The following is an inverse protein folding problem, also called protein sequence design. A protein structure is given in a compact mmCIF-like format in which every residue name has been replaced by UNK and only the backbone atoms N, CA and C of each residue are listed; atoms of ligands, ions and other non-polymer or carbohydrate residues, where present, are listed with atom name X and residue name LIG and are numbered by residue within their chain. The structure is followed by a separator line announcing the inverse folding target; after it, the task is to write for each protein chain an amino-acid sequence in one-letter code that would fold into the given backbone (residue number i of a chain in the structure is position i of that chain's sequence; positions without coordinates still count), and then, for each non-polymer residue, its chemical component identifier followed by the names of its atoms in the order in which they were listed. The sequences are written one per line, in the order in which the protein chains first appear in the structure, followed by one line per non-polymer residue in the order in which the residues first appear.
data_IF_758337367217
#
_entry.id   IF_758337367217
#
_cell.length_a   1.000
_cell.length_b   1.000
_cell.length_c   1.000
_cell.angle_alpha   90.00
_cell.angle_beta   90.00
_cell.angle_gamma   90.00
#
_symmetry.space_group_name_H-M   'P 1'
#
loop_
_entity.id
_entity.type
_entity.pdbx_description
1 polymer ?
#
# COMPACT_ATOMS: atom_id res chain seq x y z
N UNK A 1 23.57 -19.45 -0.77
CA UNK A 1 24.54 -17.90 -0.20
C UNK A 1 23.96 -16.83 -1.18
N UNK A 2 24.09 -17.07 -2.39
CA UNK A 2 23.86 -15.81 -3.42
C UNK A 2 22.61 -15.16 -3.21
N UNK A 3 21.19 -15.69 -2.83
CA UNK A 3 20.52 -14.78 -2.53
C UNK A 3 20.35 -13.72 -1.34
N UNK A 4 20.97 -14.34 -0.62
CA UNK A 4 21.36 -13.23 0.81
C UNK A 4 22.38 -12.17 0.08
N UNK A 5 23.16 -12.29 -0.97
CA UNK A 5 24.31 -11.12 -1.46
C UNK A 5 23.60 -10.25 -2.26
N UNK A 6 22.85 -10.76 -3.09
CA UNK A 6 21.50 -10.24 -3.98
C UNK A 6 20.61 -9.26 -2.92
N UNK A 7 19.86 -9.54 -2.08
CA UNK A 7 19.39 -9.13 -1.02
C UNK A 7 19.72 -8.14 -0.21
N UNK A 8 21.32 -8.35 0.27
CA UNK A 8 22.04 -7.07 0.61
C UNK A 8 22.21 -5.70 -0.22
N UNK A 9 22.77 -6.28 -1.70
CA UNK A 9 23.06 -5.56 -2.81
C UNK A 9 21.50 -4.50 -2.82
N UNK A 10 21.12 -5.32 -2.97
CA UNK A 10 19.14 -4.36 -3.47
C UNK A 10 18.89 -3.64 -2.07
N UNK A 11 19.08 -3.80 -0.78
CA UNK A 11 18.58 -3.49 -0.10
C UNK A 11 19.56 -1.84 0.17
N UNK A 12 20.83 -1.95 0.01
CA UNK A 12 21.71 -0.86 -0.30
C UNK A 12 21.21 -0.02 -1.32
N UNK A 13 20.69 -0.46 -2.42
CA UNK A 13 20.21 -0.13 -3.59
C UNK A 13 18.77 0.74 -3.14
N UNK A 14 17.99 0.11 -2.84
CA UNK A 14 16.56 0.39 -1.73
C UNK A 14 16.92 2.00 -1.30
N UNK A 15 17.63 1.71 -0.37
CA UNK A 15 17.82 3.09 0.48
C UNK A 15 18.63 4.00 -0.17
N UNK A 16 19.46 3.87 -0.95
CA UNK A 16 19.67 5.24 -1.61
C UNK A 16 19.49 5.94 -3.03
N UNK A 17 18.40 4.63 -3.54
CA UNK A 17 17.68 5.04 -4.70
C UNK A 17 16.27 6.11 -4.09
N UNK A 18 16.07 5.61 -3.05
CA UNK A 18 14.76 6.33 -2.05
C UNK A 18 15.20 7.62 -1.07
N UNK A 19 16.31 8.14 -1.11
CA UNK A 19 16.98 9.03 -0.80
C UNK A 19 16.90 9.83 -1.54
N UNK A 20 17.54 9.36 -2.87
CA UNK A 20 17.48 10.30 -4.07
C UNK A 20 16.09 10.73 -4.77
N UNK A 21 14.99 9.78 -5.12
CA UNK A 21 14.02 10.25 -5.23
C UNK A 21 13.28 11.11 -4.06
N UNK A 22 13.29 10.84 -2.84
CA UNK A 22 12.86 11.88 -1.62
C UNK A 22 13.52 13.60 -1.83
N UNK A 23 14.86 13.49 -2.51
CA UNK A 23 15.50 14.72 -2.49
C UNK A 23 14.53 15.82 -4.10
N UNK A 24 14.27 14.20 -4.88
CA UNK A 24 13.32 14.77 -5.77
C UNK A 24 12.45 15.53 -5.89
N UNK A 25 11.42 14.49 -4.60
CA UNK A 25 10.49 15.12 -4.42
C UNK A 25 10.23 16.40 -3.88
N UNK A 26 11.36 16.61 -3.02
CA UNK A 26 11.23 18.18 -1.88
C UNK A 26 11.82 18.92 -3.48
N UNK A 27 12.69 18.83 -4.09
CA UNK A 27 13.07 20.15 -5.13
C UNK A 27 11.81 20.28 -6.58
N UNK A 28 10.66 19.16 -6.78
CA UNK A 28 9.44 19.38 -7.22
C UNK A 28 8.13 20.37 -6.45
N UNK A 29 8.30 19.98 -5.11
CA UNK A 29 7.75 21.21 -4.62
C UNK A 29 7.90 22.10 -4.46
N UNK A 30 8.92 22.61 -5.37
CA UNK A 30 8.95 23.85 -5.13
C UNK A 30 8.68 24.97 -6.01
N UNK A 31 8.31 23.85 -7.21
CA UNK A 31 7.28 24.29 -8.19
C UNK A 31 6.33 24.13 -8.35
N UNK A 32 5.40 24.95 -9.06
CA UNK A 32 4.04 25.43 -9.01
C UNK A 32 3.32 24.09 -9.54
N UNK A 33 3.49 22.75 -8.90
CA UNK A 33 3.23 21.78 -9.92
C UNK A 33 2.34 21.04 -8.78
N UNK A 34 1.16 20.55 -9.21
CA UNK A 34 -0.29 19.80 -8.34
C UNK A 34 0.47 18.21 -7.97
N UNK A 35 -0.56 18.16 -7.16
CA UNK A 35 0.31 16.94 -6.20
C UNK A 35 0.10 15.66 -7.00
N UNK A 36 -1.15 15.40 -7.74
CA UNK A 36 -0.88 14.88 -8.98
C UNK A 36 -0.28 14.79 -10.39
N UNK A 37 0.56 15.98 -11.18
CA UNK A 37 1.51 16.11 -11.45
C UNK A 37 2.90 15.62 -11.18
N UNK A 38 3.15 16.05 -9.40
CA UNK A 38 4.08 15.10 -8.71
C UNK A 38 3.97 13.80 -8.92
N UNK A 39 2.84 13.45 -8.64
CA UNK A 39 2.78 11.61 -8.48
C UNK A 39 3.51 10.93 -9.41
N UNK A 40 3.67 11.33 -10.66
CA UNK A 40 5.14 10.67 -11.46
C UNK A 40 6.30 10.49 -10.63
N UNK A 41 6.48 10.35 -9.91
CA UNK A 41 8.17 10.72 -9.29
C UNK A 41 7.77 9.47 -8.15
N UNK A 42 6.70 9.53 -7.00
CA UNK A 42 6.36 8.35 -6.39
C UNK A 42 6.54 7.38 -7.20
N UNK A 43 5.61 7.49 -8.20
CA UNK A 43 5.04 6.34 -8.81
C UNK A 43 6.69 5.77 -9.87
N UNK A 44 7.28 6.47 -10.40
CA UNK A 44 8.43 5.96 -11.05
C UNK A 44 9.74 5.18 -10.26
N UNK A 45 9.25 5.97 -9.13
CA UNK A 45 10.59 5.23 -7.77
C UNK A 45 9.92 3.94 -7.76
N UNK A 46 8.38 3.83 -7.55
CA UNK A 46 8.26 2.34 -7.03
C UNK A 46 8.41 1.24 -8.58
N UNK A 47 7.69 1.72 -9.46
CA UNK A 47 8.55 0.82 -10.60
C UNK A 47 9.64 0.58 -10.63
N UNK A 48 10.69 1.75 -10.53
CA UNK A 48 12.44 1.41 -10.61
C UNK A 48 12.85 0.40 -9.60
N UNK A 49 11.83 0.51 -8.26
CA UNK A 49 12.78 -0.37 -7.23
C UNK A 49 12.17 -1.56 -7.54
N UNK A 50 10.70 -1.92 -8.13
CA UNK A 50 10.06 -3.36 -8.22
C UNK A 50 10.94 -3.68 -9.44
N UNK A 51 11.48 -3.15 -10.55
CA UNK A 51 11.99 -3.69 -11.54
C UNK A 51 13.56 -4.19 -11.29
N UNK A 52 14.18 -2.90 -10.28
CA UNK A 52 15.62 -3.46 -9.51
C UNK A 52 15.35 -4.97 -8.74
N UNK A 53 13.67 -4.70 -8.31
CA UNK A 53 13.82 -6.05 -7.32
C UNK A 53 13.60 -7.54 -8.30
N UNK A 54 13.47 -7.14 -9.44
CA UNK A 54 13.04 -8.35 -10.55
C UNK A 54 14.70 -8.60 -10.89
N UNK A 55 15.38 -7.70 -11.24
CA UNK A 55 17.30 -7.97 -11.81
C UNK A 55 17.56 -8.25 -10.99
N UNK A 56 17.97 -7.47 -9.48
CA UNK A 56 18.97 -8.28 -8.61
C UNK A 56 18.69 -9.68 -7.72
N UNK A 57 17.14 -9.50 -7.21
CA UNK A 57 16.74 -10.74 -6.61
C UNK A 57 15.93 -11.56 -7.29
N UNK A 58 15.22 -11.77 -8.23
CA UNK A 58 14.56 -12.58 -9.01
C UNK A 58 13.02 -12.28 -8.76
N UNK A 59 12.92 -11.34 -8.38
CA UNK A 59 11.07 -10.87 -7.06
C UNK A 59 11.05 -10.34 -8.37
N UNK A 60 9.94 -10.73 -8.98
CA UNK A 60 8.92 -10.21 -10.50
C UNK A 60 7.63 -9.61 -9.54
N UNK A 61 6.39 -9.26 -10.36
CA UNK A 61 5.33 -9.11 -9.95
C UNK A 61 4.35 -9.53 -11.33
N UNK A 62 2.82 -9.72 -10.96
CA UNK A 62 1.87 -9.89 -11.79
C UNK A 62 0.84 -8.64 -11.34
N UNK A 63 0.27 -8.26 -11.74
CA UNK A 63 -0.98 -7.77 -11.96
C UNK A 63 -2.48 -8.19 -12.45
N UNK A 64 -3.70 -8.42 -11.53
CA UNK A 64 -4.82 -8.68 -12.22
C UNK A 64 -6.06 -7.83 -11.44
N UNK A 65 -7.16 -7.81 -12.38
CA UNK A 65 -8.46 -7.05 -11.91
C UNK A 65 -8.24 -5.83 -12.23
N UNK A 66 -7.20 -4.93 -12.77
CA UNK A 66 -7.25 -3.69 -13.23
C UNK A 66 -8.58 -2.70 -13.86
N UNK A 67 -9.53 -3.79 -14.37
CA UNK A 67 -10.60 -3.48 -14.56
C UNK A 67 -11.98 -3.27 -13.60
N UNK A 68 -11.35 -3.79 -12.24
CA UNK A 68 -12.21 -3.34 -10.80
C UNK A 68 -12.03 -2.33 -10.67
N UNK A 69 -10.88 -1.21 -10.93
CA UNK A 69 -10.71 0.35 -10.53
C UNK A 69 -11.72 1.55 -10.78
N UNK A 70 -12.43 1.73 -9.77
CA UNK A 70 -13.23 2.89 -10.00
C UNK A 70 -13.39 4.09 -10.68
N UNK A 71 -13.53 4.97 -11.79
CA UNK A 71 -13.30 5.87 -12.48
C UNK A 71 -13.03 7.10 -11.53
N UNK A 72 -13.82 7.08 -10.30
CA UNK A 72 -13.87 8.37 -9.26
C UNK A 72 -13.18 7.67 -7.74
N UNK A 73 -13.03 8.59 -7.44
CA UNK A 73 -12.24 8.57 -5.89
C UNK A 73 -12.40 7.21 -5.03
N UNK A 74 -11.97 6.28 -4.58
CA UNK A 74 -11.91 5.28 -3.82
C UNK A 74 -11.27 5.02 -2.81
N UNK A 75 -11.90 4.15 -2.24
CA UNK A 75 -10.71 3.69 -0.66
C UNK A 75 -10.34 2.18 -1.24
N UNK A 76 -9.17 1.88 -1.19
CA UNK A 76 -8.58 0.59 -1.07
C UNK A 76 -7.83 0.13 0.03
N UNK A 77 -8.51 -1.07 0.17
CA UNK A 77 -7.98 -1.81 1.87
C UNK A 77 -7.20 -2.88 0.82
N UNK A 78 -5.79 -3.00 1.91
CA UNK A 78 -4.70 -3.70 1.41
C UNK A 78 -4.11 -4.85 2.25
N UNK A 79 -4.26 -5.63 2.10
CA UNK A 79 -3.21 -6.83 2.95
C UNK A 79 -2.05 -6.18 2.73
N UNK A 80 -1.74 -6.28 4.49
CA UNK A 80 -0.43 -5.39 4.39
C UNK A 80 0.80 -6.90 5.60
N UNK A 81 1.18 -7.67 4.78
CA UNK A 81 2.47 -8.17 4.74
C UNK A 81 3.97 -7.97 4.60
N UNK A 82 4.41 -6.74 3.63
CA UNK A 82 5.57 -6.83 3.26
C UNK A 82 6.14 -5.17 2.81
N UNK A 83 6.99 -5.02 2.77
CA UNK A 83 7.39 -3.48 2.19
C UNK A 83 7.33 -3.30 0.90
N UNK A 84 7.18 -4.57 -0.12
CA UNK A 84 7.05 -4.63 -1.46
C UNK A 84 5.57 -3.82 -1.78
N UNK A 85 4.13 -4.03 -0.85
CA UNK A 85 2.96 -3.33 -1.02
C UNK A 85 3.41 -1.93 -0.83
N UNK A 86 4.06 -1.57 -0.19
CA UNK A 86 4.60 0.56 -0.01
C UNK A 86 4.99 0.65 -1.57
N UNK A 87 6.10 -0.09 -2.22
CA UNK A 87 6.69 0.62 -3.33
C UNK A 87 5.39 0.59 -4.61
N UNK A 88 4.28 -1.03 -4.82
CA UNK A 88 3.68 -1.08 -5.49
C UNK A 88 2.30 -0.01 -5.63
N UNK A 89 1.93 0.21 -4.34
CA UNK A 89 0.49 1.05 -4.15
C UNK A 89 0.89 2.20 -4.85
N UNK A 90 1.95 3.06 -5.26
CA UNK A 90 2.49 4.07 -6.48
C UNK A 90 2.35 3.67 -6.97
N UNK A 91 2.16 2.88 -7.94
CA UNK A 91 1.53 2.27 -9.41
C UNK A 91 0.54 1.12 -9.89
N UNK A 92 -0.26 0.70 -8.97
CA UNK A 92 -0.71 -0.40 -8.81
C UNK A 92 -2.45 0.34 -8.84
N UNK A 93 -2.52 1.38 -8.11
CA UNK A 93 -3.92 1.98 -8.36
C UNK A 93 -3.46 3.63 -8.23
N UNK A 94 -4.33 4.41 -9.14
CA UNK A 94 -4.08 6.06 -9.25
C UNK A 94 -4.10 6.50 -7.96
N UNK A 95 -3.30 7.82 -8.26
CA UNK A 95 -2.75 8.55 -7.60
C UNK A 95 -3.51 9.07 -6.47
N UNK A 96 -3.12 8.46 -5.27
CA UNK A 96 -3.86 8.24 -3.85
C UNK A 96 -2.86 8.93 -2.58
N UNK A 97 -3.69 9.07 -1.53
CA UNK A 97 -3.31 9.62 -0.35
C UNK A 97 -2.93 8.02 1.10
N UNK A 98 -1.85 7.75 1.41
CA UNK A 98 -1.64 6.49 1.82
C UNK A 98 -1.92 6.77 3.65
N UNK A 99 -3.27 5.81 4.52
CA UNK A 99 -2.54 5.77 5.63
C UNK A 99 -0.88 5.21 6.50
N UNK A 100 -0.30 6.21 7.03
CA UNK A 100 0.87 6.04 7.50
C UNK A 100 1.20 6.12 9.32
N UNK A 101 2.39 5.71 10.25
CA UNK A 101 2.60 6.14 11.53
C UNK A 101 3.07 7.64 11.39
N UNK A 102 2.19 8.30 12.16
CA UNK A 102 3.09 9.61 12.38
C UNK A 102 4.40 9.91 12.26
N UNK A 103 4.78 9.31 13.46
CA UNK A 103 6.50 9.56 13.66
C UNK A 103 7.09 9.32 12.09
N UNK A 104 6.41 8.93 11.03
CA UNK A 104 7.19 8.57 9.61
C UNK A 104 7.65 9.98 8.92
N UNK A 105 6.79 10.80 9.25
CA UNK A 105 6.79 12.18 8.23
C UNK A 105 8.30 13.23 8.95
N UNK A 106 8.62 12.67 10.05
CA UNK A 106 9.77 13.48 10.99
C UNK A 106 11.17 12.60 10.13
N UNK A 107 11.14 11.32 9.61
CA UNK A 107 12.75 10.74 8.76
C UNK A 107 13.01 11.59 8.43
N UNK A 108 14.22 12.50 8.24
CA UNK A 108 15.13 13.15 7.43
C UNK A 108 14.84 13.28 5.92
N UNK A 109 14.79 13.96 5.19
CA UNK A 109 14.35 13.88 3.40
C UNK A 109 13.20 12.87 3.18
N UNK A 110 13.32 11.38 3.62
CA UNK A 110 12.05 10.52 3.43
C UNK A 110 10.29 11.58 3.87
N UNK A 111 10.45 11.59 5.07
CA UNK A 111 9.50 11.92 5.50
C UNK A 111 8.88 13.37 5.23
N UNK A 112 10.12 14.15 5.03
CA UNK A 112 9.76 15.28 4.66
C UNK A 112 8.97 15.30 3.17
N UNK A 113 9.31 14.54 2.17
CA UNK A 113 9.21 14.32 1.12
C UNK A 113 7.72 13.80 0.87
N UNK A 114 7.17 12.73 1.51
CA UNK A 114 6.31 11.95 2.20
C UNK A 114 5.10 12.87 2.44
N UNK A 115 5.55 13.58 3.56
CA UNK A 115 4.75 14.86 3.73
C UNK A 115 3.77 16.15 2.54
N UNK A 116 4.95 15.99 1.39
CA UNK A 116 4.54 16.74 0.60
C UNK A 116 3.14 16.33 -0.04
N UNK A 117 2.43 15.27 0.16
CA UNK A 117 2.05 14.03 -0.63
C UNK A 117 0.47 14.61 -0.13
N UNK A 118 0.73 15.18 1.37
CA UNK A 118 -0.70 15.12 2.19
C UNK A 118 -0.96 13.68 2.63
N UNK A 119 -0.16 12.69 3.00
CA UNK A 119 -0.17 11.32 3.56
C UNK A 119 -1.34 11.71 4.51
N UNK A 120 -2.16 10.56 5.18
CA UNK A 120 -3.11 10.45 6.60
C UNK A 120 -2.19 10.00 7.59
N UNK A 121 -1.28 11.05 8.02
CA UNK A 121 -0.45 10.59 9.55
C UNK A 121 -1.19 10.40 11.02
N UNK A 122 -1.41 8.92 10.87
CA UNK A 122 -2.24 8.50 12.72
C UNK A 122 -1.47 8.70 13.55
N UNK A 123 -1.56 9.21 14.80
CA UNK A 123 -1.10 7.90 16.11
C UNK A 123 -1.63 7.20 16.43
N UNK A 124 -1.21 5.68 16.41
CA UNK A 124 -2.07 4.61 16.55
C UNK A 124 -1.43 4.28 17.91
N UNK A 125 -1.20 5.05 18.60
CA UNK A 125 -1.67 4.93 19.83
C UNK A 125 -2.56 5.54 20.56
N UNK A 126 -3.20 6.31 20.13
CA UNK A 126 -4.16 6.62 20.41
C UNK A 126 -5.94 6.64 20.09
N UNK A 127 -5.86 5.23 20.49
CA UNK A 127 -7.07 3.88 20.35
C UNK A 127 -8.29 4.97 19.07
N UNK A 128 -9.53 5.06 20.26
CA UNK A 128 -10.67 5.61 19.46
C UNK A 128 -10.03 7.00 18.30
N UNK A 129 -9.56 7.97 19.07
CA UNK A 129 -8.49 9.04 18.14
C UNK A 129 -7.75 8.96 16.64
N UNK A 130 -7.42 7.72 17.07
CA UNK A 130 -6.51 6.90 15.48
C UNK A 130 -7.98 7.05 14.45
N UNK A 131 -9.09 6.43 14.81
CA UNK A 131 -9.97 6.23 14.00
C UNK A 131 -10.34 7.53 13.43
N UNK A 132 -10.91 8.78 14.51
CA UNK A 132 -11.56 9.78 14.10
C UNK A 132 -10.27 10.92 13.02
N UNK A 133 -8.93 10.57 13.68
CA UNK A 133 -8.22 10.92 12.63
C UNK A 133 -7.94 10.60 11.27
N UNK A 134 -8.16 8.90 11.38
CA UNK A 134 -7.89 8.65 9.86
C UNK A 134 -9.41 9.26 8.57
N UNK A 135 -10.57 8.71 9.60
CA UNK A 135 -11.58 9.48 8.91
C UNK A 135 -11.62 10.87 8.55
N UNK A 136 -11.23 11.65 9.44
CA UNK A 136 -11.46 13.20 8.77
C UNK A 136 -10.52 13.00 7.85
N UNK A 137 -9.75 12.87 8.24
CA UNK A 137 -8.36 13.32 6.72
C UNK A 137 -8.69 12.94 5.59
N UNK A 138 -9.26 11.23 5.70
CA UNK A 138 -9.41 10.53 4.67
C UNK A 138 -10.86 11.25 3.91
N UNK A 139 -11.88 11.54 4.62
CA UNK A 139 -13.02 12.78 3.90
C UNK A 139 -12.44 13.91 3.03
N UNK A 140 -11.22 14.61 3.78
CA UNK A 140 -10.49 15.64 3.06
C UNK A 140 -10.20 15.13 1.46
N UNK A 141 -9.19 14.00 1.71
CA UNK A 141 -8.61 13.49 0.69
C UNK A 141 -9.61 13.03 -0.58
N UNK A 142 -10.78 12.14 0.13
CA UNK A 142 -12.04 11.86 -1.42
C UNK A 142 -12.53 13.41 -1.67
N UNK A 143 -12.22 14.31 -1.00
CA UNK A 143 -13.52 15.53 -1.33
C UNK A 143 -12.32 16.15 -2.53
N UNK A 144 -11.27 15.99 -1.72
CA UNK A 144 -9.97 16.87 -2.90
C UNK A 144 -9.39 15.71 -4.55
N UNK A 145 -10.29 14.57 -4.75
CA UNK A 145 -9.90 14.32 -5.77
C UNK A 145 -9.40 12.92 -5.55
N UNK A 146 -8.79 12.64 -4.55
CA UNK A 146 -8.06 11.82 -4.58
C UNK A 146 -8.48 10.16 -3.70
N UNK A 147 -7.88 9.71 -4.34
CA UNK A 147 -7.99 7.96 -3.40
C UNK A 147 -7.60 7.93 -1.98
N UNK A 148 -7.80 7.12 -1.12
CA UNK A 148 -7.21 6.73 0.04
C UNK A 148 -6.78 5.20 0.24
N UNK A 149 -5.37 4.97 0.49
CA UNK A 149 -5.06 4.03 0.61
C UNK A 149 -5.28 3.15 2.46
N UNK A 150 -5.60 2.33 2.75
CA UNK A 150 -5.45 1.99 3.95
C UNK A 150 -4.88 0.43 4.19
N UNK A 151 -4.40 0.31 5.35
CA UNK A 151 -4.07 -1.06 5.60
C UNK A 151 -4.52 -1.39 6.58
N UNK A 152 -5.45 -2.19 6.69
CA UNK A 152 -6.91 -2.45 7.79
C UNK A 152 -6.13 -3.37 9.02
N UNK A 153 -5.30 -3.92 8.60
CA UNK A 153 -4.77 -4.66 9.81
C UNK A 153 -3.59 -4.20 10.46
N UNK A 154 -3.28 -2.59 10.59
CA UNK A 154 -2.27 -1.88 11.03
C UNK A 154 -1.13 -2.20 11.38
N UNK A 155 -0.84 -3.25 10.99
CA UNK A 155 0.81 -3.42 10.94
C UNK A 155 1.26 -4.91 9.71
N UNK A 156 2.23 -4.68 9.39
CA UNK A 156 2.48 -6.06 8.32
C UNK A 156 2.44 -7.49 9.49
N UNK A 157 1.61 -8.47 8.97
CA UNK A 157 1.47 -9.54 9.61
C UNK A 157 2.62 -10.33 8.73
N UNK A 158 2.94 -11.86 9.71
CA UNK A 158 4.02 -12.98 8.81
C UNK A 158 2.91 -13.46 8.14
N UNK A 159 3.33 -14.18 6.96
CA UNK A 159 2.78 -15.23 6.22
C UNK A 159 1.60 -16.31 6.56
N UNK A 160 0.80 -16.67 6.41
CA UNK A 160 -0.41 -17.14 6.54
C UNK A 160 -1.04 -16.85 7.75
N UNK A 161 -0.59 -15.59 8.37
CA UNK A 161 -1.49 -15.09 9.38
C UNK A 161 -2.16 -13.62 8.89
N UNK A 162 -3.51 -13.65 9.70
CA UNK A 162 -4.36 -12.50 9.73
C UNK A 162 -4.79 -11.77 11.26
N UNK A 163 -5.46 -10.94 11.43
CA UNK A 163 -6.17 -10.36 12.70
C UNK A 163 -7.37 -9.55 11.99
N UNK A 164 -7.34 -8.98 13.16
CA UNK A 164 -8.82 -8.70 12.71
C UNK A 164 -9.08 -7.09 12.16
N UNK A 165 -9.59 -6.88 11.50
CA UNK A 165 -9.20 -5.70 10.29
C UNK A 165 -9.91 -4.28 11.41
N UNK A 166 -8.88 -3.29 11.36
CA UNK A 166 -9.35 -2.02 11.70
C UNK A 166 -10.64 -1.59 11.25
N UNK A 167 -11.73 -0.52 11.59
CA UNK A 167 -13.15 -0.33 11.22
C UNK A 167 -12.77 1.11 10.22
N UNK A 168 -11.41 1.62 10.50
CA UNK A 168 -11.40 3.26 10.19
C UNK A 168 -11.75 3.04 8.55
N UNK A 169 -11.57 2.34 7.90
CA UNK A 169 -11.83 2.52 6.10
C UNK A 169 -12.86 2.04 6.03
N UNK A 170 -13.19 1.28 6.27
CA UNK A 170 -15.25 0.81 6.03
C UNK A 170 -15.81 2.26 6.82
N UNK A 171 -15.44 2.70 7.71
CA UNK A 171 -16.61 3.81 8.19
C UNK A 171 -16.44 5.13 7.40
N UNK A 172 -15.39 5.38 6.84
CA UNK A 172 -14.66 6.29 5.95
C UNK A 172 -15.71 6.10 4.71
N UNK A 173 -16.02 4.61 4.29
CA UNK A 173 -16.41 4.58 2.85
C UNK A 173 -17.75 4.40 3.38
N UNK A 174 -18.37 4.45 4.63
CA UNK A 174 -20.07 4.79 4.67
C UNK A 174 -20.42 6.14 4.51
N UNK A 175 -19.66 6.57 5.45
CA UNK A 175 -19.43 8.04 5.75
C UNK A 175 -19.63 9.10 4.32
N UNK A 176 -19.09 8.68 3.70
CA UNK A 176 -18.66 9.44 2.70
C UNK A 176 -18.84 8.86 0.79
N UNK A 177 -19.73 7.79 1.08
CA UNK A 177 -20.18 6.59 -0.16
C UNK A 177 -19.30 6.41 -0.96
N UNK A 178 -17.79 6.22 -0.74
CA UNK A 178 -16.89 6.41 -1.57
C UNK A 178 -16.74 4.57 -1.87
N UNK A 179 -16.56 3.69 -3.42
CA UNK A 179 -16.66 2.52 -2.74
C UNK A 179 -15.57 2.09 -2.21
N UNK A 180 -15.08 0.83 -1.56
CA UNK A 180 -14.27 0.16 -0.99
C UNK A 180 -13.78 -1.15 -2.02
N UNK A 181 -12.26 -0.66 -2.37
CA UNK A 181 -11.47 -1.61 -3.48
C UNK A 181 -10.59 -2.74 -2.52
N UNK A 182 -10.99 -4.33 -2.50
CA UNK A 182 -10.38 -4.77 -1.91
C UNK A 182 -8.97 -4.90 -2.49
N UNK A 183 -7.98 -5.69 -2.25
CA UNK A 183 -6.49 -5.71 -2.81
C UNK A 183 -5.52 -6.88 -2.06
N UNK A 184 -5.60 -7.68 -3.02
CA UNK A 184 -4.79 -9.39 -1.93
C UNK A 184 -3.15 -8.88 -2.60
N UNK A 185 -2.50 -9.65 -1.76
CA UNK A 185 -1.06 -10.06 -2.83
C UNK A 185 -0.43 -11.02 -1.71
N UNK A 186 0.55 -11.91 -2.59
CA UNK A 186 1.41 -12.86 -1.78
C UNK A 186 2.93 -12.08 -1.15
N UNK A 187 3.17 -11.13 -1.04
CA UNK A 187 4.39 -10.11 -1.28
C UNK A 187 5.46 -10.88 0.33
N UNK A 188 4.81 -11.16 1.22
CA UNK A 188 5.04 -11.21 2.21
C UNK A 188 5.70 -12.93 2.57
N UNK A 189 5.40 -13.68 1.78
CA UNK A 189 5.91 -15.05 1.40
C UNK A 189 7.30 -14.83 0.76
N UNK A 190 7.77 -13.70 -0.23
CA UNK A 190 8.39 -13.43 -1.16
C UNK A 190 9.58 -12.70 -0.08
N UNK A 191 8.83 -12.02 0.36
CA UNK A 191 9.97 -10.72 1.42
C UNK A 191 9.00 -10.39 2.60
N UNK A 192 9.51 -10.87 3.76
CA UNK A 192 8.79 -10.80 4.84
C UNK A 192 9.35 -9.49 5.48
N UNK A 193 8.24 -9.03 6.16
CA UNK A 193 8.42 -7.99 7.16
C UNK A 193 9.95 -8.49 8.25
N UNK A 194 10.82 -7.32 8.32
CA UNK A 194 11.72 -7.36 8.97
C UNK A 194 13.16 -8.06 8.02
N UNK A 195 13.15 -8.44 7.59
CA UNK A 195 13.80 -9.53 6.36
C UNK A 195 14.97 -8.52 5.48
N UNK A 196 15.78 -8.93 5.74
CA UNK A 196 16.49 -8.62 4.58
C UNK A 196 16.37 -9.50 3.38
N UNK A 197 15.88 -10.51 4.00
CA UNK A 197 16.31 -11.97 2.26
C UNK A 197 15.09 -11.30 1.67
N UNK A 198 15.04 -11.17 0.05
CA UNK A 198 14.14 -11.58 -0.62
C UNK A 198 14.43 -12.95 -1.75
N UNK A 199 13.39 -13.58 -1.59
CA UNK A 199 13.25 -14.70 -2.49
C UNK A 199 12.59 -14.70 -3.73
N UNK A 200 13.52 -14.93 -4.82
CA UNK A 200 13.06 -15.21 -6.24
C UNK A 200 11.62 -15.92 -6.14
N UNK A 201 10.67 -14.99 -7.65
CA UNK A 201 9.64 -15.70 -7.39
C UNK A 201 8.75 -14.73 -8.09
N UNK A 202 7.67 -14.82 -8.04
CA UNK A 202 6.58 -14.06 -8.80
C UNK A 202 5.46 -13.45 -7.43
N UNK A 203 5.45 -12.13 -7.28
CA UNK A 203 4.46 -11.51 -6.17
C UNK A 203 2.98 -11.37 -7.24
N UNK A 204 1.65 -12.27 -6.60
CA UNK A 204 0.58 -11.70 -7.36
C UNK A 204 -0.19 -10.51 -6.49
N UNK A 205 -0.67 -10.05 -7.44
CA UNK A 205 -1.32 -8.62 -7.22
C UNK A 205 -2.81 -9.15 -7.66
N UNK A 206 -3.98 -9.33 -6.94
CA UNK A 206 -5.33 -8.90 -7.44
C UNK A 206 -5.99 -8.21 -6.67
N UNK A 207 -6.44 -6.91 -7.69
CA UNK A 207 -7.80 -6.12 -7.48
C UNK A 207 -8.75 -6.59 -7.68
N UNK A 208 -9.61 -6.58 -6.09
CA UNK A 208 -11.13 -7.63 -6.42
C UNK A 208 -12.47 -6.01 -6.46
N UNK A 209 -13.25 -6.45 -7.07
CA UNK A 209 -14.82 -6.15 -7.19
C UNK A 209 -14.92 -5.19 -6.41
N UNK A 210 -15.08 -3.80 -6.45
CA UNK A 210 -15.60 -2.72 -5.62
C UNK A 210 -16.55 -3.36 -4.68
N UNK A 211 -16.67 -3.25 -3.85
CA UNK A 211 -17.90 -2.72 -2.96
C UNK A 211 -18.58 -1.70 -2.72
N UNK A 212 -19.66 -1.41 -2.81
CA UNK A 212 -20.38 -0.15 -2.81
C UNK A 212 -21.11 -0.11 -1.00
N UNK A 213 -20.66 1.06 -0.37
CA UNK A 213 -20.88 0.83 1.22
C UNK A 213 -22.31 1.49 1.46
N UNK A 214 -23.48 1.68 0.01
CA UNK A 214 -24.58 2.06 0.09
C UNK A 214 -25.45 1.28 0.87
N UNK A 215 -26.02 0.86 2.00
CA UNK A 215 -27.49 0.23 2.62
C UNK A 215 -26.63 -0.51 3.53
N UNK A 216 -24.69 -0.38 3.48
CA UNK A 216 -24.54 -1.13 4.47
C UNK A 216 -23.98 -0.51 5.61
N UNK A 217 -23.62 -1.17 7.19
CA UNK A 217 -22.68 -1.14 8.11
C UNK A 217 -21.30 -0.87 7.87
N UNK A 218 -20.53 -0.20 8.77
CA UNK A 218 -19.19 -0.51 8.57
C UNK A 218 -18.49 -1.31 8.63
N UNK A 219 -19.45 -2.53 9.34
CA UNK A 219 -18.93 -3.78 10.04
C UNK A 219 -18.82 -5.08 8.86
N UNK A 220 -20.25 -4.66 8.56
CA UNK A 220 -20.83 -5.72 6.99
C UNK A 220 -19.43 -4.97 5.84
N UNK A 221 -19.32 -4.02 5.72
CA UNK A 221 -18.00 -3.48 4.33
C UNK A 221 -16.73 -4.29 4.92
N UNK A 222 -16.74 -3.98 5.99
CA UNK A 222 -14.97 -4.42 6.57
C UNK A 222 -14.93 -5.78 6.39
N UNK A 223 -15.91 -6.59 7.05
CA UNK A 223 -16.04 -8.32 6.77
C UNK A 223 -16.32 -8.92 5.52
N UNK A 224 -16.96 -8.10 4.45
CA UNK A 224 -16.89 -8.52 2.90
C UNK A 224 -15.32 -8.31 2.55
N UNK A 225 -14.77 -6.99 2.92
CA UNK A 225 -13.26 -6.40 2.14
C UNK A 225 -12.50 -7.81 2.96
N UNK A 226 -12.49 -8.06 4.71
CA UNK A 226 -11.49 -9.43 5.18
C UNK A 226 -12.00 -10.64 4.46
N UNK A 227 -13.06 -11.08 4.13
CA UNK A 227 -13.13 -12.58 4.00
C UNK A 227 -12.53 -12.58 2.38
N UNK A 228 -12.99 -11.29 1.66
CA UNK A 228 -12.77 -11.75 0.48
C UNK A 228 -10.89 -11.26 -0.12
N UNK A 229 -10.48 -10.53 0.67
CA UNK A 229 -8.58 -10.24 0.81
C UNK A 229 -7.99 -11.70 1.01
N UNK A 230 -8.56 -12.28 2.10
CA UNK A 230 -8.05 -13.86 3.34
C UNK A 230 -8.26 -14.83 2.02
N UNK A 231 -9.16 -15.09 1.54
CA UNK A 231 -9.40 -16.15 0.97
C UNK A 231 -8.86 -16.12 -0.35
N UNK A 232 -8.60 -14.84 -1.10
CA UNK A 232 -7.92 -14.29 -2.51
C UNK A 232 -6.35 -14.85 -2.03
N UNK A 233 -5.93 -14.42 -0.88
CA UNK A 233 -5.14 -14.72 -0.75
C UNK A 233 -4.61 -16.22 -0.12
N UNK A 234 -5.08 -16.85 0.21
CA UNK A 234 -5.03 -17.97 0.54
C UNK A 234 -4.82 -18.76 -0.82
N UNK A 235 -6.02 -18.27 -2.51
CA UNK A 235 -6.43 -19.11 -3.58
C UNK A 235 -5.01 -18.77 -3.94
N UNK A 236 -4.42 -17.25 -3.63
CA UNK A 236 -2.74 -17.13 -4.87
C UNK A 236 -1.39 -17.98 -3.90
N UNK A 237 -1.60 -18.35 -2.85
CA UNK A 237 -0.61 -18.70 -2.39
C UNK A 237 -0.55 -20.49 -2.50
N UNK A 238 -1.98 -21.29 -2.66
CA UNK A 238 -2.68 -22.39 -3.17
C UNK A 238 -2.16 -23.09 -4.26
N UNK A 239 -1.58 -21.83 -5.21
CA UNK A 239 -1.48 -22.20 -6.41
C UNK A 239 -0.05 -22.56 -6.83
N UNK A 240 0.45 -22.82 -7.88
CA UNK A 240 1.73 -23.29 -8.12
C UNK A 240 2.84 -22.04 -8.60
N UNK A 241 3.56 -21.79 -7.74
CA UNK A 241 4.71 -20.51 -7.63
C UNK A 241 4.03 -19.32 -6.74
N UNK A 242 2.78 -19.58 -6.16
CA UNK A 242 1.87 -18.46 -5.04
C UNK A 242 3.10 -18.21 -3.71
N UNK A 243 3.93 -19.60 -3.79
CA UNK A 243 5.22 -19.46 -2.64
C UNK A 243 5.99 -19.39 -2.72
N UNK A 244 7.25 -19.09 -2.75
CA UNK A 244 8.93 -19.27 -2.44
C UNK A 244 9.09 -20.94 -2.35
N UNK A 245 9.90 -21.62 -3.69
CA UNK A 245 10.46 -22.96 -2.59
C UNK A 245 11.39 -23.11 -1.49
#
# INVERSE_FOLDING_TARGET
MLQWVRSVIYTVLLFLVTGFFGVVVLLSALLPLSIEQRYVIPRSWGLFLTWLARVVCGLGYTIEGQENLPSRPFISLWKHSSVWETLAQMFVVPPASWSLKREVIWIPIVGWAVRTFNPIAINRSAGHSAVNQMVQQGRERLASGMGVIVYPEGTRMAPGQTRKYGISGALLACETGAPVVPIAHNSGYFWRRRSLLKKAGTIRVVIGPPIDPTGLTPREVNERAQQWIEAKVAEIVAQPGGQPR
#
